data_IF_537240116822
#
_entry.id   IF_537240116822
#
_cell.length_a   1.000
_cell.length_b   1.000
_cell.length_c   1.000
_cell.angle_alpha   90.00
_cell.angle_beta   90.00
_cell.angle_gamma   90.00
#
_symmetry.space_group_name_H-M   'P 1'
#
loop_
_entity.id
_entity.type
_entity.pdbx_description
1 polymer ?
#
# COMPACT_ATOMS: atom_id res chain seq x y z
N UNK A 1 5.54 -9.85 -11.48
CA UNK A 1 5.65 -8.72 -11.76
C UNK A 1 4.06 -7.68 -12.01
N UNK A 2 3.50 -8.42 -12.74
CA UNK A 2 1.81 -8.76 -13.27
C UNK A 2 1.29 -7.80 -12.12
N UNK A 3 1.12 -8.23 -10.42
CA UNK A 3 0.31 -7.14 -9.80
C UNK A 3 0.58 -6.21 -8.99
N UNK A 4 2.32 -5.44 -9.62
CA UNK A 4 2.48 -4.64 -8.96
C UNK A 4 2.35 -3.34 -10.24
N UNK A 5 2.15 -4.22 -11.57
CA UNK A 5 1.94 -3.20 -12.74
C UNK A 5 0.06 -2.69 -12.88
N UNK A 6 -0.57 -3.54 -12.49
CA UNK A 6 -1.95 -3.70 -11.64
C UNK A 6 -2.10 -2.54 -11.08
N UNK A 7 -1.30 -2.98 -10.09
CA UNK A 7 -1.44 -1.53 -8.65
C UNK A 7 -1.03 -0.36 -9.02
N UNK A 8 0.03 -0.08 -10.06
CA UNK A 8 0.20 1.40 -10.55
C UNK A 8 -1.16 1.76 -11.84
N UNK A 9 -1.36 0.85 -12.82
CA UNK A 9 -2.64 1.20 -13.58
C UNK A 9 -3.23 1.63 -12.93
N UNK A 10 -3.83 1.04 -11.29
CA UNK A 10 -5.12 2.01 -10.93
C UNK A 10 -4.73 3.02 -10.12
N UNK A 11 -3.58 3.43 -9.27
CA UNK A 11 -3.37 4.49 -8.59
C UNK A 11 -3.58 6.12 -9.08
N UNK A 12 -4.10 6.52 -8.76
CA UNK A 12 -4.75 7.87 -9.54
C UNK A 12 -4.54 8.33 -10.81
N UNK A 13 -4.81 6.77 -11.80
CA UNK A 13 -5.32 6.94 -12.84
C UNK A 13 -7.21 6.93 -13.06
N UNK A 14 -7.21 7.05 -14.12
CA UNK A 14 -8.69 6.97 -14.91
C UNK A 14 -9.14 6.04 -14.94
N UNK A 15 -10.32 5.03 -14.76
CA UNK A 15 -11.37 5.87 -14.50
C UNK A 15 -11.48 5.60 -12.85
N UNK A 16 -10.74 5.21 -12.04
CA UNK A 16 -10.87 4.68 -10.83
C UNK A 16 -10.68 5.51 -9.69
N UNK A 17 -9.27 6.34 -10.24
CA UNK A 17 -8.57 7.28 -9.36
C UNK A 17 -8.28 6.89 -8.01
N UNK A 18 -8.14 5.45 -7.94
CA UNK A 18 -8.03 4.72 -6.55
C UNK A 18 -6.77 5.07 -5.60
N UNK A 19 -6.55 5.40 -4.27
CA UNK A 19 -5.67 5.98 -3.25
C UNK A 19 -4.52 4.87 -3.07
N UNK A 20 -3.75 5.07 -2.19
CA UNK A 20 -2.43 3.92 -2.16
C UNK A 20 -3.31 2.50 -1.36
N UNK A 21 -4.11 2.52 -0.58
CA UNK A 21 -4.83 1.21 0.02
C UNK A 21 -5.66 0.73 -0.88
N UNK A 22 -6.44 1.25 -1.57
CA UNK A 22 -7.57 0.81 -2.54
C UNK A 22 -7.01 0.23 -3.81
N UNK A 23 -5.97 0.61 -4.13
CA UNK A 23 -4.97 0.10 -5.06
C UNK A 23 -4.16 -0.78 -4.84
N UNK A 24 -3.61 -1.34 -3.33
CA UNK A 24 -3.05 -2.87 -3.11
C UNK A 24 -4.14 -3.84 -2.56
N UNK A 25 -5.39 -3.22 -1.95
CA UNK A 25 -6.14 -4.37 -2.37
C UNK A 25 -6.99 -4.53 -3.96
N UNK A 26 -7.22 -4.36 -4.52
CA UNK A 26 -7.63 -4.22 -5.61
C UNK A 26 -6.74 -4.89 -6.70
N UNK A 27 -5.19 -4.92 -6.63
CA UNK A 27 -4.60 -5.72 -7.18
C UNK A 27 -4.18 -6.92 -6.66
N UNK A 28 -4.55 -7.23 -5.71
CA UNK A 28 -4.40 -8.57 -5.00
C UNK A 28 -6.08 -9.38 -4.85
N UNK A 29 -6.61 -8.93 -5.21
CA UNK A 29 -8.04 -10.01 -5.59
C UNK A 29 -9.13 -9.48 -4.44
N UNK A 30 -9.38 -8.25 -3.59
CA UNK A 30 -9.45 -7.55 -2.25
C UNK A 30 -10.71 -6.89 -2.62
N UNK A 31 -11.26 -6.65 -3.48
CA UNK A 31 -12.30 -5.64 -4.01
C UNK A 31 -13.19 -5.24 -2.81
N UNK A 32 -13.63 -6.56 -2.53
CA UNK A 32 -14.24 -6.46 -1.04
C UNK A 32 -14.38 -5.25 -0.33
N UNK A 33 -12.85 -4.46 -0.20
CA UNK A 33 -12.23 -4.04 0.87
C UNK A 33 -11.99 -2.65 0.27
N UNK A 34 -12.09 -2.18 -1.55
CA UNK A 34 -11.43 -0.83 -1.60
C UNK A 34 -12.61 -0.34 -1.63
N UNK A 35 -13.74 -0.22 -1.10
CA UNK A 35 -14.69 0.69 -0.70
C UNK A 35 -13.87 1.14 1.03
N UNK A 36 -13.71 0.20 1.77
CA UNK A 36 -13.61 0.54 3.24
C UNK A 36 -12.09 1.48 3.00
N UNK A 37 -11.30 0.87 1.97
CA UNK A 37 -10.07 1.54 2.08
C UNK A 37 -10.04 3.09 1.35
N UNK A 38 -11.19 3.82 1.03
CA UNK A 38 -11.42 5.43 0.58
C UNK A 38 -10.93 6.16 1.39
N UNK A 39 -11.40 6.11 3.05
CA UNK A 39 -10.81 6.95 3.68
C UNK A 39 -9.40 6.65 4.38
N UNK A 40 -8.59 5.62 3.81
CA UNK A 40 -7.58 5.36 3.80
C UNK A 40 -6.09 7.00 3.34
N UNK A 41 -6.09 7.24 2.39
CA UNK A 41 -5.78 8.00 1.44
C UNK A 41 -4.90 8.96 2.41
N UNK A 42 -3.91 9.64 2.13
CA UNK A 42 -3.30 10.64 2.55
C UNK A 42 -2.60 10.70 3.50
N UNK A 43 -1.89 9.38 4.42
CA UNK A 43 -1.41 9.07 5.73
C UNK A 43 -2.71 9.42 6.68
N UNK A 44 -3.96 8.73 6.24
CA UNK A 44 -5.60 9.13 7.21
C UNK A 44 -5.72 7.23 7.53
N UNK A 45 -4.90 6.35 7.14
CA UNK A 45 -4.72 4.94 7.65
C UNK A 45 -4.80 5.00 9.26
N UNK A 46 -5.14 3.68 9.98
CA UNK A 46 -4.66 4.23 11.70
C UNK A 46 -3.54 4.44 12.02
N UNK A 47 -3.26 5.40 13.08
CA UNK A 47 -2.26 5.35 13.55
C UNK A 47 -1.20 6.17 12.46
N UNK A 48 -1.68 6.82 11.27
CA UNK A 48 -1.21 7.37 10.47
C UNK A 48 -0.09 6.84 8.98
N UNK A 49 -0.23 5.61 9.54
CA UNK A 49 0.38 4.74 8.59
C UNK A 49 -0.10 4.73 7.17
N UNK A 50 0.87 4.35 6.40
CA UNK A 50 1.03 4.13 5.18
C UNK A 50 -0.39 3.68 4.21
N UNK A 51 -0.99 4.20 3.77
CA UNK A 51 -2.10 3.20 2.96
C UNK A 51 -1.66 2.11 2.11
N UNK A 52 -0.78 2.54 1.53
CA UNK A 52 -0.38 1.26 0.69
C UNK A 52 -0.07 0.00 1.45
N UNK A 53 1.09 -0.17 2.59
CA UNK A 53 1.10 -1.14 3.52
C UNK A 53 -0.32 -1.03 4.43
N UNK A 54 -0.78 -0.73 4.64
CA UNK A 54 -1.86 -0.69 5.19
C UNK A 54 -2.98 -1.78 4.43
N UNK A 55 -3.27 -1.49 3.49
CA UNK A 55 -3.76 -2.15 2.55
C UNK A 55 -3.20 -3.57 2.18
N UNK A 56 -1.90 -3.69 2.15
CA UNK A 56 -1.71 -5.17 2.15
C UNK A 56 -1.45 -5.98 3.40
N UNK A 57 -1.33 -5.18 4.79
CA UNK A 57 -2.00 -5.37 5.51
C UNK A 57 -3.34 -6.37 5.80
N UNK A 58 -4.55 -5.67 5.18
CA UNK A 58 -5.56 -5.95 5.08
C UNK A 58 -5.38 -6.94 4.09
N UNK A 59 -4.92 -7.79 2.74
CA UNK A 59 -4.74 -8.39 1.88
C UNK A 59 -4.30 -10.12 2.63
N UNK A 60 -3.06 -9.71 3.32
CA UNK A 60 -2.55 -10.74 4.44
C UNK A 60 -2.29 -10.26 5.75
N UNK A 61 -2.95 -10.43 6.32
CA UNK A 61 -3.56 -9.98 8.06
C UNK A 61 -2.95 -10.92 9.11
N UNK A 62 -2.32 -11.72 8.81
CA UNK A 62 -1.28 -12.95 9.66
C UNK A 62 0.28 -12.89 8.92
N UNK A 63 0.36 -11.99 8.08
CA UNK A 63 1.42 -11.79 7.77
C UNK A 63 1.99 -10.29 7.99
N UNK A 64 1.24 -9.24 8.63
CA UNK A 64 0.97 -8.20 9.17
C UNK A 64 2.46 -7.72 9.67
N UNK A 65 2.61 -8.28 10.65
CA UNK A 65 4.04 -8.10 11.13
C UNK A 65 5.58 -7.68 10.22
N UNK A 66 5.24 -9.04 9.51
CA UNK A 66 6.23 -9.56 8.70
C UNK A 66 6.02 -8.27 7.32
N UNK A 67 5.07 -7.82 6.78
CA UNK A 67 4.86 -6.71 5.52
C UNK A 67 5.28 -5.16 6.53
N UNK A 68 4.76 -4.76 7.86
CA UNK A 68 6.02 -3.70 8.32
C UNK A 68 7.22 -3.78 8.42
N UNK A 69 7.87 -4.71 9.02
CA UNK A 69 9.12 -4.96 9.14
C UNK A 69 9.75 -4.94 7.54
N UNK A 70 9.41 -5.32 6.61
CA UNK A 70 9.65 -5.70 5.31
C UNK A 70 9.78 -4.11 4.53
N UNK A 71 8.58 -3.49 4.95
CA UNK A 71 8.11 -1.97 4.12
C UNK A 71 9.02 -0.92 5.45
N UNK A 72 9.31 -1.36 6.25
CA UNK A 72 9.98 -0.05 6.80
C UNK A 72 12.18 -0.50 6.59
N UNK A 73 12.13 -1.72 6.77
CA UNK A 73 13.52 -2.15 5.81
C UNK A 73 13.85 -1.37 4.07
N UNK A 74 12.41 -1.50 3.65
CA UNK A 74 12.92 -0.88 2.61
C UNK A 74 12.72 0.45 2.37
N UNK A 75 12.04 1.63 3.08
CA UNK A 75 11.60 2.56 2.99
C UNK A 75 12.02 3.34 4.07
N UNK A 76 12.48 2.76 4.89
CA UNK A 76 12.74 3.52 6.15
C UNK A 76 12.05 4.10 7.34
N UNK A 77 10.42 3.97 6.65
CA UNK A 77 9.71 4.44 7.84
C UNK A 77 8.03 3.74 7.33
N UNK A 78 7.17 3.65 8.58
CA UNK A 78 6.06 3.17 8.01
C UNK A 78 4.68 4.13 7.85
N UNK A 79 4.93 5.26 8.41
CA UNK A 79 3.91 6.41 8.09
C UNK A 79 4.21 7.17 7.42
N UNK A 80 3.12 8.00 6.67
CA UNK A 80 2.96 8.76 5.70
C UNK A 80 3.81 10.22 5.67
N UNK A 81 3.84 10.66 7.20
CA UNK A 81 4.75 11.88 7.62
C UNK A 81 6.38 11.60 7.45
N UNK A 82 6.38 10.51 7.85
CA UNK A 82 8.23 10.07 7.68
C UNK A 82 8.10 9.52 6.49
N UNK A 83 7.64 9.15 5.56
CA UNK A 83 7.79 8.66 4.28
C UNK A 83 8.11 10.21 3.39
N UNK A 84 7.03 10.95 3.51
CA UNK A 84 6.85 12.25 2.92
C UNK A 84 8.42 13.51 3.32
N UNK A 85 8.28 13.41 4.75
CA UNK A 85 9.75 14.07 5.26
C UNK A 85 10.50 13.81 4.83
N UNK A 86 11.57 13.21 5.93
CA UNK A 86 12.51 12.87 6.14
C UNK A 86 12.75 11.93 4.70
N UNK A 87 12.30 11.03 3.91
CA UNK A 87 12.86 9.92 3.72
C UNK A 87 12.22 10.46 1.66
N UNK A 88 11.50 11.26 1.87
CA UNK A 88 11.06 12.01 0.42
C UNK A 88 10.79 10.52 -0.69
N UNK A 89 9.79 9.91 0.02
CA UNK A 89 9.63 8.62 -0.57
C UNK A 89 8.37 8.65 -1.44
N UNK A 90 8.53 8.95 -3.29
CA UNK A 90 6.52 9.11 -3.65
C UNK A 90 5.68 8.08 -2.99
N UNK A 91 4.83 8.30 -3.04
CA UNK A 91 3.31 7.58 -2.88
C UNK A 91 3.16 6.59 -3.85
N UNK A 92 3.82 6.51 -4.88
CA UNK A 92 3.85 5.10 -5.92
C UNK A 92 4.54 4.55 -5.99
N UNK A 93 6.05 4.85 -5.31
CA UNK A 93 6.87 4.38 -4.85
C UNK A 93 6.59 3.29 -3.61
N UNK A 94 5.54 4.14 -2.96
CA UNK A 94 5.01 3.25 -1.35
C UNK A 94 4.32 2.15 -1.82
N UNK A 95 3.50 2.53 -3.13
CA UNK A 95 2.27 1.21 -3.76
C UNK A 95 3.41 0.53 -4.22
N UNK A 96 4.07 0.80 -5.20
CA UNK A 96 5.68 -0.26 -5.93
C UNK A 96 5.76 -1.18 -4.77
N UNK A 97 6.52 -0.73 -3.53
CA UNK A 97 7.39 -1.31 -2.82
C UNK A 97 6.43 -2.73 -1.67
N UNK A 98 4.82 -2.32 -1.33
CA UNK A 98 3.59 -2.48 -0.84
C UNK A 98 3.57 -4.15 -1.61
N UNK A 99 3.45 -4.05 -2.68
CA UNK A 99 2.90 -4.94 -3.78
C UNK A 99 4.05 -5.93 -4.15
N UNK A 100 5.55 -5.32 -4.08
CA UNK A 100 6.60 -5.92 -4.59
C UNK A 100 6.72 -7.25 -3.15
N UNK A 101 6.36 -6.63 -1.86
CA UNK A 101 6.62 -7.27 -0.32
C UNK A 101 5.68 -8.34 -0.63
N UNK A 102 4.54 -8.21 -0.80
CA UNK A 102 3.25 -9.09 -0.87
C UNK A 102 3.34 -9.86 -1.65
N UNK A 103 3.71 -10.40 -2.91
CA UNK A 103 4.13 -11.39 -3.84
C UNK A 103 5.72 -11.92 -3.27
N UNK A 104 6.08 -11.13 -2.71
CA UNK A 104 7.75 -11.98 -2.06
C UNK A 104 6.99 -13.09 -0.78
N UNK A 105 6.25 -12.07 -0.23
CA UNK A 105 5.74 -13.00 0.90
C UNK A 105 4.28 -13.74 0.47
N UNK A 106 4.25 -13.93 -0.79
CA UNK A 106 3.25 -15.42 -1.53
C UNK A 106 1.57 -15.12 -1.68
N UNK A 107 1.51 -13.60 -1.62
CA UNK A 107 0.08 -12.76 -2.27
C UNK A 107 0.03 -13.21 -3.39
#
# INVERSE_FOLDING_TARGET
>A
MERIEQALATFRQKPLMYNCAQTVCAAFGREDLVESMASCGGGRAPEGTCGALYGAMQVMPEKSAALLAAFVAANGASTCRELKGCNRVPCQECVRRAASILVELGA
#
